data_IF_105216427416
#
_entry.id   IF_105216427416
#
_cell.length_a   1.000
_cell.length_b   1.000
_cell.length_c   1.000
_cell.angle_alpha   90.00
_cell.angle_beta   90.00
_cell.angle_gamma   90.00
#
_symmetry.space_group_name_H-M   'P 1'
#
loop_
_entity.id
_entity.type
_entity.pdbx_description
1 polymer ?
#
# COMPACT_ATOMS: atom_id res chain seq x y z
N UNK A 1 -8.62 3.33 -19.17
CA UNK A 1 -9.14 3.35 -17.66
C UNK A 1 -8.67 2.64 -16.89
N UNK A 2 -8.83 0.83 -17.29
CA UNK A 2 -8.12 0.07 -16.24
C UNK A 2 -6.52 0.16 -16.15
N UNK A 3 -5.59 0.86 -17.36
CA UNK A 3 -4.47 1.04 -16.97
C UNK A 3 -3.91 1.92 -15.73
N UNK A 4 -4.46 2.77 -15.79
CA UNK A 4 -4.80 4.02 -14.58
C UNK A 4 -5.11 3.41 -13.50
N UNK A 5 -6.14 2.50 -13.73
CA UNK A 5 -6.57 1.72 -12.06
C UNK A 5 -5.07 1.02 -11.64
N UNK A 6 -4.90 0.31 -12.60
CA UNK A 6 -3.97 -0.96 -12.56
C UNK A 6 -2.53 -0.26 -11.58
N UNK A 7 -1.77 1.04 -12.47
CA UNK A 7 -1.01 1.69 -12.56
C UNK A 7 -0.86 2.46 -11.10
N UNK A 8 -2.03 3.20 -10.83
CA UNK A 8 -1.95 3.87 -8.92
C UNK A 8 -2.19 2.37 -8.39
N UNK A 9 -2.46 1.39 -7.94
CA UNK A 9 -2.97 0.30 -7.56
C UNK A 9 -1.35 -0.20 -7.17
N UNK A 10 -0.50 -0.28 -8.14
CA UNK A 10 0.76 -1.30 -8.39
C UNK A 10 2.25 0.09 -7.61
N UNK A 11 1.61 1.33 -8.04
CA UNK A 11 2.57 2.38 -8.06
C UNK A 11 2.35 2.91 -6.39
N UNK A 12 0.74 2.98 -5.61
CA UNK A 12 1.17 2.52 -4.24
C UNK A 12 1.64 1.62 -3.42
N UNK A 13 1.80 0.80 -3.70
CA UNK A 13 2.94 0.17 -2.69
C UNK A 13 4.40 0.34 -3.08
N UNK A 14 4.98 0.80 -4.05
CA UNK A 14 6.61 1.25 -4.12
C UNK A 14 7.38 2.19 -3.00
N UNK A 15 6.21 2.72 -2.65
CA UNK A 15 6.82 3.61 -1.01
C UNK A 15 5.44 3.27 0.08
N UNK A 16 6.32 3.11 1.48
CA UNK A 16 4.93 3.22 2.65
C UNK A 16 4.07 4.36 2.26
N UNK A 17 4.59 5.82 1.62
CA UNK A 17 4.14 6.57 1.88
C UNK A 17 2.90 6.19 0.45
N UNK A 18 2.87 5.41 -0.23
CA UNK A 18 1.65 5.12 -1.00
C UNK A 18 0.51 4.82 -0.97
N UNK A 19 0.57 4.53 0.55
CA UNK A 19 -0.83 4.45 0.71
C UNK A 19 -0.81 4.00 2.43
N UNK A 20 -2.24 4.38 3.08
CA UNK A 20 -2.24 4.24 4.43
C UNK A 20 -1.67 2.70 5.31
N UNK A 21 -2.15 1.74 4.56
CA UNK A 21 -1.93 0.38 5.16
C UNK A 21 -0.43 0.25 4.92
N UNK A 22 0.35 0.76 4.17
CA UNK A 22 2.23 0.54 4.26
C UNK A 22 2.81 1.21 5.29
N UNK A 23 1.99 2.45 6.03
CA UNK A 23 2.84 2.83 7.22
C UNK A 23 1.69 2.41 8.08
N UNK A 24 0.83 1.73 8.18
CA UNK A 24 -0.06 0.67 9.10
C UNK A 24 0.88 -0.57 9.40
N UNK A 25 1.82 -0.75 8.25
CA UNK A 25 2.48 -2.03 8.10
C UNK A 25 3.39 -1.91 9.13
N UNK A 26 4.42 -0.77 8.85
CA UNK A 26 5.68 -0.05 9.23
C UNK A 26 5.04 0.06 10.69
N UNK A 27 4.01 0.84 11.41
CA UNK A 27 3.63 1.05 12.69
C UNK A 27 3.17 -0.19 13.76
N UNK A 28 2.62 -0.93 13.07
CA UNK A 28 2.67 -2.64 13.29
C UNK A 28 3.64 -3.43 14.18
N UNK A 29 4.96 -3.20 13.26
CA UNK A 29 5.95 -3.91 12.92
C UNK A 29 6.90 -3.16 14.49
N UNK A 30 7.22 -2.48 14.18
CA UNK A 30 7.44 -1.35 15.33
C UNK A 30 6.96 -1.92 16.54
N UNK A 31 5.53 -1.80 16.48
CA UNK A 31 4.64 -1.76 18.03
C UNK A 31 4.88 -2.92 18.42
N UNK A 32 4.63 -3.84 17.73
CA UNK A 32 3.96 -5.23 18.11
C UNK A 32 5.79 -6.06 18.36
N UNK A 33 6.93 -6.18 17.19
CA UNK A 33 7.76 -6.20 17.47
C UNK A 33 9.14 -6.06 17.62
N UNK A 34 8.92 -4.58 17.71
CA UNK A 34 10.56 -2.99 18.09
C UNK A 34 11.08 -3.20 16.52
N UNK A 35 11.10 -3.82 15.53
CA UNK A 35 11.74 -3.44 14.33
C UNK A 35 11.37 -2.60 13.82
N UNK A 36 12.37 -2.07 13.01
CA UNK A 36 11.89 -0.71 11.92
C UNK A 36 12.13 -1.13 10.38
N UNK A 37 11.66 -0.68 9.73
CA UNK A 37 11.76 -0.74 8.12
C UNK A 37 12.14 1.24 7.99
N UNK A 38 12.96 1.69 7.26
CA UNK A 38 13.12 2.42 6.92
C UNK A 38 12.39 2.72 5.35
N UNK A 39 13.04 4.13 4.85
CA UNK A 39 12.49 4.13 3.90
C UNK A 39 13.25 3.41 2.52
N UNK A 40 14.63 3.35 2.40
CA UNK A 40 14.88 2.85 1.43
C UNK A 40 14.72 1.15 1.70
N UNK A 41 15.10 0.34 2.62
CA UNK A 41 14.34 -0.99 3.01
C UNK A 41 13.59 -1.02 2.36
N UNK A 42 12.56 -0.44 2.58
CA UNK A 42 10.89 -0.69 1.77
C UNK A 42 11.28 -0.44 0.74
N UNK A 43 11.60 0.43 0.11
CA UNK A 43 11.41 0.33 -1.76
C UNK A 43 12.69 -0.63 -2.25
N UNK A 44 13.67 -0.96 -1.66
CA UNK A 44 14.85 -2.66 -2.12
C UNK A 44 13.27 -4.10 -1.81
N UNK A 45 12.93 -3.57 -0.72
CA UNK A 45 11.60 -4.62 -0.84
C UNK A 45 10.74 -4.72 -2.16
N UNK A 46 9.99 -3.57 -2.18
CA UNK A 46 8.81 -3.60 -3.13
C UNK A 46 9.15 -3.44 -4.41
N UNK A 47 10.33 -2.56 -4.82
CA UNK A 47 10.94 -1.94 -6.16
C UNK A 47 10.79 -3.75 -7.06
N UNK A 48 10.94 -4.93 -6.65
CA UNK A 48 11.61 -6.06 -7.07
C UNK A 48 9.69 -6.70 -7.74
N UNK A 49 8.59 -6.19 -7.25
CA UNK A 49 7.52 -6.72 -7.37
C UNK A 49 6.47 -5.81 -7.84
N UNK A 50 6.86 -4.50 -7.47
CA UNK A 50 5.92 -3.28 -8.54
C UNK A 50 7.04 -3.63 -9.94
N UNK A 51 7.88 -3.58 -10.04
CA UNK A 51 8.86 -3.99 -12.13
C UNK A 51 8.05 -5.12 -12.50
N UNK A 52 8.40 -6.35 -11.93
CA UNK A 52 7.57 -7.27 -12.31
C UNK A 52 6.05 -7.36 -13.11
N UNK A 53 5.20 -6.68 -11.78
CA UNK A 53 4.14 -6.25 -11.89
C UNK A 53 3.48 -5.34 -12.76
N UNK A 54 4.43 -4.13 -12.56
CA UNK A 54 4.37 -3.22 -13.77
C UNK A 54 4.40 -3.78 -14.98
N UNK A 55 5.26 -4.15 -15.36
CA UNK A 55 5.94 -5.19 -16.97
C UNK A 55 4.64 -5.79 -17.40
N UNK A 56 4.23 -6.77 -16.65
CA UNK A 56 3.17 -7.94 -16.23
C UNK A 56 1.96 -7.10 -17.01
N UNK A 57 1.31 -6.14 -15.88
CA UNK A 57 0.48 -6.10 -15.75
C UNK A 57 0.06 -4.56 -17.21
N UNK A 58 1.11 -3.99 -17.31
CA UNK A 58 1.32 -3.54 -19.12
C UNK A 58 0.66 -4.51 -20.71
N UNK A 59 1.92 -5.60 -20.00
CA UNK A 59 1.38 -6.31 -21.13
C UNK A 59 -0.09 -6.66 -21.29
N UNK A 60 -0.11 -7.28 -20.13
CA UNK A 60 -1.48 -8.08 -20.04
C UNK A 60 -2.64 -7.18 -21.01
N UNK A 61 -2.70 -6.31 -20.36
CA UNK A 61 -3.56 -4.77 -21.07
C UNK A 61 -3.74 -4.67 -22.25
N UNK A 62 -2.55 -4.84 -23.09
CA UNK A 62 -2.39 -4.30 -24.16
C UNK A 62 -2.61 -5.57 -25.19
N UNK A 63 -2.07 -6.72 -24.39
CA UNK A 63 -2.77 -7.78 -25.25
C UNK A 63 -4.36 -8.37 -25.26
N UNK A 64 -4.97 -8.11 -23.97
CA UNK A 64 -6.59 -8.00 -23.85
C UNK A 64 -7.58 -7.37 -24.01
N UNK A 65 -7.06 -6.06 -24.39
CA UNK A 65 -7.77 -5.02 -24.49
C UNK A 65 -6.71 -4.27 -25.60
N UNK A 66 -7.68 -3.80 -26.52
CA UNK A 66 -7.19 -2.89 -28.10
C UNK A 66 -7.18 -1.64 -27.62
N UNK A 67 -5.67 -1.15 -27.29
CA UNK A 67 -5.69 0.44 -26.83
C UNK A 67 -6.66 1.55 -28.16
N UNK A 68 -6.99 2.26 -26.98
CA UNK A 68 -8.02 3.26 -28.12
C UNK A 68 -7.30 4.79 -29.22
N UNK A 69 -7.22 4.85 -30.37
CA UNK A 69 -6.46 5.16 -31.19
C UNK A 69 -6.75 6.63 -30.46
N UNK A 70 -5.87 7.15 -29.85
CA UNK A 70 -5.95 8.75 -29.52
C UNK A 70 -5.03 9.74 -30.62
N UNK A 71 -5.98 10.81 -30.77
CA UNK A 71 -5.23 11.82 -31.21
C UNK A 71 -4.45 12.66 -30.50
N UNK A 72 -2.70 12.42 -30.77
CA UNK A 72 -1.96 12.88 -30.18
C UNK A 72 -1.83 14.59 -30.12
N UNK A 73 -2.25 15.18 -31.78
CA UNK A 73 -2.15 16.07 -31.46
C UNK A 73 -3.46 17.33 -30.94
N UNK A 74 -5.03 16.69 -30.75
CA UNK A 74 -5.46 17.40 -30.27
C UNK A 74 -5.67 17.28 -28.90
N UNK A 75 -4.71 16.10 -27.82
CA UNK A 75 -4.66 16.06 -26.39
C UNK A 75 -3.76 16.87 -26.07
N UNK A 76 -2.28 17.39 -27.18
CA UNK A 76 -0.97 18.16 -26.99
C UNK A 76 -2.00 19.45 -26.56
N UNK A 77 -2.47 19.78 -28.07
CA UNK A 77 -3.51 21.50 -27.90
C UNK A 77 -4.15 21.37 -26.66
N UNK A 78 -4.89 20.55 -25.87
CA UNK A 78 -5.72 20.85 -24.77
C UNK A 78 -5.08 21.10 -24.04
N UNK A 79 -4.07 20.34 -23.66
CA UNK A 79 -2.77 20.14 -22.25
C UNK A 79 -2.44 21.76 -22.09
N UNK A 80 -1.82 22.47 -23.35
CA UNK A 80 -1.36 23.50 -23.89
C UNK A 80 -2.40 24.40 -23.13
N UNK A 81 -3.66 24.21 -23.83
CA UNK A 81 -4.65 25.59 -23.42
C UNK A 81 -5.01 25.39 -21.74
N UNK A 82 -4.89 24.36 -21.48
CA UNK A 82 -5.41 24.34 -19.95
C UNK A 82 -4.24 24.35 -18.45
N UNK A 83 -2.97 24.46 -19.40
CA UNK A 83 -1.76 25.52 -18.40
C UNK A 83 -1.60 26.34 -18.60
N UNK A 84 -1.83 27.13 -20.07
CA UNK A 84 -1.80 28.72 -20.39
C UNK A 84 -3.01 29.29 -19.55
N UNK A 85 -3.76 28.63 -19.54
CA UNK A 85 -5.55 29.22 -18.55
C UNK A 85 -5.32 29.29 -17.33
N UNK A 86 -4.21 28.36 -16.64
CA UNK A 86 -3.56 27.92 -14.91
C UNK A 86 -3.07 29.21 -14.64
N UNK A 87 -3.44 29.88 -13.22
CA UNK A 87 -2.82 31.03 -12.65
C UNK A 87 -1.21 30.71 -12.12
N UNK A 88 -0.61 31.61 -12.15
CA UNK A 88 0.73 31.19 -10.67
C UNK A 88 0.51 30.94 -9.67
N UNK A 89 1.32 30.05 -9.51
CA UNK A 89 1.34 29.44 -7.69
C UNK A 89 0.76 30.72 -6.81
N UNK A 90 0.08 30.15 -5.57
CA UNK A 90 0.04 31.35 -4.90
C UNK A 90 0.91 31.05 -3.58
N UNK A 91 1.22 32.17 -2.76
CA UNK A 91 2.40 31.96 -1.65
C UNK A 91 1.73 30.94 -1.17
N UNK A 92 0.73 30.33 -0.67
CA UNK A 92 0.25 29.29 0.05
C UNK A 92 0.79 28.36 -0.03
N UNK A 93 0.63 28.00 -1.49
CA UNK A 93 0.89 26.90 -2.80
C UNK A 93 1.91 26.38 -2.90
N UNK A 94 2.88 27.30 -2.66
CA UNK A 94 3.94 27.45 -2.99
C UNK A 94 5.20 26.84 -1.49
N UNK A 95 4.27 27.71 -0.16
CA UNK A 95 4.91 27.18 0.77
C UNK A 95 4.23 25.73 1.67
N UNK A 96 3.40 25.59 1.43
CA UNK A 96 2.75 24.10 1.38
C UNK A 96 3.64 22.81 0.35
N UNK A 97 4.07 23.24 -0.89
CA UNK A 97 4.68 22.56 -1.48
C UNK A 97 6.03 22.27 -0.77
N UNK A 98 7.24 23.81 -0.14
CA UNK A 98 8.08 23.44 0.23
C UNK A 98 7.98 22.47 1.31
N UNK A 99 6.75 23.03 2.17
CA UNK A 99 6.52 21.75 3.03
C UNK A 99 6.65 20.32 3.26
N UNK A 100 5.91 20.29 2.04
CA UNK A 100 5.88 18.84 1.54
C UNK A 100 7.23 18.30 1.14
N UNK A 101 7.86 19.03 -0.07
CA UNK A 101 9.34 18.58 -0.19
C UNK A 101 10.12 18.32 1.91
N UNK A 102 9.90 18.84 2.26
CA UNK A 102 11.17 18.89 3.33
C UNK A 102 10.41 17.77 4.11
N UNK A 103 9.27 17.45 4.56
CA UNK A 103 8.66 16.09 4.86
C UNK A 103 9.09 14.95 4.52
N UNK A 104 8.59 15.00 2.85
CA UNK A 104 9.52 13.65 1.96
C UNK A 104 11.00 13.72 2.40
N UNK A 105 12.02 14.71 2.52
CA UNK A 105 12.84 14.73 2.70
C UNK A 105 13.38 14.22 4.36
N UNK A 106 12.53 14.73 5.33
CA UNK A 106 12.31 14.17 6.40
C UNK A 106 12.02 12.65 6.55
N UNK A 107 11.30 12.06 6.21
CA UNK A 107 10.92 10.67 5.91
C UNK A 107 12.30 9.48 5.48
N UNK A 108 12.82 10.48 4.32
CA UNK A 108 13.94 9.97 4.32
C UNK A 108 15.44 9.69 4.78
N UNK A 109 15.29 10.86 5.55
CA UNK A 109 16.66 10.82 7.08
C UNK A 109 16.13 10.49 7.98
N UNK A 110 15.04 10.26 8.63
CA UNK A 110 14.80 9.58 9.93
C UNK A 110 15.44 8.53 10.74
N UNK A 111 16.23 7.77 9.64
CA UNK A 111 16.92 7.14 10.09
C UNK A 111 18.38 7.45 11.04
N UNK A 112 18.58 8.65 10.95
CA UNK A 112 19.34 9.84 11.04
C UNK A 112 19.20 10.60 12.46
N UNK A 113 17.78 11.10 12.42
CA UNK A 113 17.59 12.17 13.36
C UNK A 113 16.41 12.14 14.72
N UNK A 114 16.66 10.49 14.75
CA UNK A 114 15.69 10.41 15.79
C UNK A 114 14.46 9.85 15.84
N UNK A 115 13.72 11.22 15.29
CA UNK A 115 12.50 11.58 15.03
C UNK A 115 12.10 10.68 14.06
N UNK A 116 11.14 9.64 14.88
CA UNK A 116 10.33 8.59 13.56
C UNK A 116 9.17 9.23 12.89
N UNK A 117 8.81 8.84 11.78
CA UNK A 117 7.75 8.24 11.15
C UNK A 117 6.86 9.48 11.56
N UNK A 118 6.44 9.45 12.95
CA UNK A 118 5.53 10.36 13.53
C UNK A 118 5.59 11.32 13.64
N UNK A 119 6.96 11.27 14.49
CA UNK A 119 7.25 13.02 14.63
C UNK A 119 7.65 14.11 13.49
N UNK A 120 7.96 13.68 12.57
CA UNK A 120 8.10 14.27 11.12
C UNK A 120 6.58 14.92 10.58
N UNK A 121 5.43 13.73 10.71
CA UNK A 121 4.13 14.03 10.52
C UNK A 121 3.63 15.22 10.85
N UNK A 122 4.15 15.02 12.49
CA UNK A 122 3.26 15.97 13.21
C UNK A 122 3.96 17.11 13.40
N UNK A 123 5.24 17.29 13.13
CA UNK A 123 5.83 18.69 12.98
C UNK A 123 5.48 19.58 11.75
N UNK A 124 5.38 18.52 10.50
CA UNK A 124 4.41 18.77 9.21
C UNK A 124 3.27 19.81 9.35
N UNK A 125 2.28 18.76 9.98
CA UNK A 125 1.17 19.29 10.41
C UNK A 125 0.80 20.50 11.11
N UNK A 126 1.73 20.35 12.52
CA UNK A 126 2.32 21.93 12.87
C UNK A 126 1.98 23.29 11.81
N UNK A 127 3.12 22.86 11.25
CA UNK A 127 3.75 23.85 10.45
C UNK A 127 2.78 24.60 9.54
N UNK A 128 2.05 23.28 9.02
CA UNK A 128 0.49 23.73 8.14
C UNK A 128 -0.57 24.46 8.72
N UNK A 129 -0.80 24.10 10.05
CA UNK A 129 -1.67 25.32 10.90
C UNK A 129 -1.12 26.20 11.30
N UNK A 130 0.08 26.33 11.86
CA UNK A 130 0.52 27.23 12.47
C UNK A 130 0.46 28.74 11.07
N UNK A 131 0.98 28.45 10.03
CA UNK A 131 1.45 28.93 8.79
C UNK A 131 -0.13 29.49 8.23
N UNK A 132 -0.79 29.14 8.29
CA UNK A 132 -2.61 29.24 8.19
C UNK A 132 -2.55 28.63 6.63
N UNK A 133 -2.04 27.37 6.28
CA UNK A 133 -1.86 26.86 4.85
C UNK A 133 -3.44 26.00 5.19
N UNK A 134 -3.70 25.62 6.08
CA UNK A 134 -5.04 24.46 6.01
C UNK A 134 -5.52 24.84 7.46
N UNK A 135 -7.07 25.01 6.93
CA UNK A 135 -7.75 25.30 8.31
C UNK A 135 -8.50 23.87 8.56
N UNK A 136 -8.56 23.80 10.17
CA UNK A 136 -8.64 22.56 11.33
C UNK A 136 -10.30 21.80 10.58
N UNK A 137 -11.13 22.18 10.37
CA UNK A 137 -12.36 22.04 9.31
C UNK A 137 -12.36 21.26 8.20
N UNK A 138 -11.27 21.70 7.57
CA UNK A 138 -11.42 21.15 6.45
C UNK A 138 -10.14 20.01 6.13
N UNK A 139 -9.09 20.41 7.20
CA UNK A 139 -8.02 18.52 7.97
C UNK A 139 -8.79 17.73 8.30
N UNK A 140 -9.73 18.20 9.34
CA UNK A 140 -10.66 16.84 10.02
C UNK A 140 -11.53 16.20 8.85
N UNK A 141 -12.38 16.60 8.21
CA UNK A 141 -13.25 16.33 6.99
C UNK A 141 -11.91 15.20 6.02
N UNK A 142 -11.03 15.78 5.82
CA UNK A 142 -10.50 14.38 5.41
C UNK A 142 -9.01 13.62 5.89
N UNK A 143 -9.74 13.43 7.28
CA UNK A 143 -8.78 12.53 8.28
C UNK A 143 -9.73 11.45 8.58
N UNK A 144 -8.99 10.15 7.83
CA UNK A 144 -9.60 8.73 8.30
C UNK A 144 -10.03 8.37 9.67
N UNK A 145 -10.61 8.76 10.46
CA UNK A 145 -10.84 8.23 11.89
C UNK A 145 -10.95 6.67 11.81
N UNK A 146 -11.76 6.26 11.10
CA UNK A 146 -11.75 4.64 10.76
C UNK A 146 -10.52 3.81 11.06
N UNK A 147 -9.42 4.64 10.25
CA UNK A 147 -8.04 4.12 10.06
C UNK A 147 -7.33 4.11 11.55
N UNK A 148 -7.54 5.27 12.30
CA UNK A 148 -6.83 5.29 13.41
C UNK A 148 -7.71 4.71 14.35
N UNK A 149 -8.91 4.43 14.66
CA UNK A 149 -9.76 3.31 15.65
C UNK A 149 -9.08 1.70 15.18
N UNK A 150 -8.82 1.55 13.62
CA UNK A 150 -8.24 -0.03 13.39
C UNK A 150 -6.92 -0.22 13.61
N UNK A 151 -6.16 0.80 14.22
CA UNK A 151 -4.82 0.65 14.39
C UNK A 151 -4.60 0.04 16.01
N UNK A 152 -5.42 0.62 16.85
CA UNK A 152 -5.53 0.43 18.24
C UNK A 152 -6.67 -1.15 18.34
N UNK A 153 -7.69 -1.50 17.63
CA UNK A 153 -8.12 -2.69 17.47
C UNK A 153 -6.89 -3.57 17.20
N UNK A 154 -6.10 -3.15 16.07
CA UNK A 154 -5.30 -4.46 15.54
C UNK A 154 -3.87 -4.59 16.42
N UNK A 155 -3.54 -3.48 17.33
CA UNK A 155 -2.51 -3.50 18.36
C UNK A 155 -2.94 -4.13 19.97
N UNK A 156 -4.61 -4.18 19.84
CA UNK A 156 -5.25 -4.98 21.16
C UNK A 156 -5.07 -6.55 20.63
N UNK A 157 -5.25 -6.56 19.37
CA UNK A 157 -5.62 -8.04 18.90
C UNK A 157 -4.07 -8.71 18.76
N UNK A 158 -3.04 -7.88 18.57
CA UNK A 158 -2.08 -8.37 18.49
C UNK A 158 -1.76 -8.94 20.12
N UNK A 159 -1.48 -7.60 20.88
CA UNK A 159 -1.60 -8.24 22.51
C UNK A 159 -2.60 -9.01 22.96
N UNK A 160 -3.53 -9.27 22.20
CA UNK A 160 -4.04 -10.37 23.06
C UNK A 160 -3.59 -11.90 22.34
N UNK A 161 -3.27 -11.77 20.83
CA UNK A 161 -2.64 -13.24 20.72
C UNK A 161 -1.09 -13.38 21.40
N UNK A 162 -0.80 -12.59 21.95
CA UNK A 162 0.59 -12.61 22.67
C UNK A 162 0.44 -13.11 24.27
N UNK A 163 -0.60 -12.93 24.99
CA UNK A 163 -1.36 -13.35 26.11
C UNK A 163 -2.13 -14.77 25.78
N UNK A 164 -2.73 -14.92 25.40
CA UNK A 164 -3.66 -16.07 25.11
C UNK A 164 -2.48 -17.30 24.39
N UNK A 165 -1.25 -17.27 24.12
CA UNK A 165 -0.93 -18.33 23.01
C UNK A 165 -1.56 -18.58 22.30
N UNK A 166 -2.64 -18.25 21.27
CA UNK A 166 -3.52 -18.37 20.33
C UNK A 166 -2.31 -18.42 19.07
N UNK A 167 -1.60 -18.15 19.45
CA UNK A 167 -0.32 -18.04 18.01
C UNK A 167 0.27 -19.52 18.01
N UNK A 168 0.39 -20.06 18.85
CA UNK A 168 0.96 -21.37 18.88
C UNK A 168 -0.16 -22.24 19.20
N UNK A 169 -1.39 -22.17 19.07
CA UNK A 169 -2.96 -22.45 19.22
C UNK A 169 -3.03 -23.24 17.51
N UNK A 170 -2.65 -21.75 16.98
CA UNK A 170 -2.79 -22.05 15.37
C UNK A 170 -1.46 -22.45 14.76
N UNK A 171 -0.09 -22.18 15.33
CA UNK A 171 1.12 -23.43 14.67
C UNK A 171 0.66 -24.94 14.71
N UNK A 172 0.15 -25.10 15.64
CA UNK A 172 -0.16 -26.55 16.48
C UNK A 172 -1.56 -27.08 15.26
N UNK A 173 -2.66 -26.57 14.73
CA UNK A 173 -2.94 -26.54 13.25
C UNK A 173 -2.28 -26.46 12.16
N UNK A 174 -1.33 -26.30 11.73
CA UNK A 174 -0.56 -25.89 10.75
C UNK A 174 0.74 -26.94 10.83
N UNK A 175 0.81 -27.73 11.03
CA UNK A 175 2.31 -28.72 11.15
C UNK A 175 2.65 -28.68 9.45
N UNK A 176 2.86 -28.73 8.76
CA UNK A 176 2.94 -28.05 6.90
C UNK A 176 3.82 -26.80 7.07
N UNK A 177 3.39 -25.55 7.91
CA UNK A 177 4.54 -24.46 7.94
C UNK A 177 5.87 -25.01 8.90
N UNK A 178 6.20 -25.63 8.07
CA UNK A 178 7.73 -25.33 8.58
C UNK A 178 8.48 -23.96 8.84
N UNK A 179 9.94 -23.85 9.33
CA UNK A 179 10.36 -22.37 9.36
C UNK A 179 10.60 -22.00 8.22
N UNK A 180 9.80 -22.06 6.87
CA UNK A 180 9.77 -21.83 6.06
C UNK A 180 9.12 -20.77 5.49
N UNK A 181 9.73 -19.01 5.39
CA UNK A 181 9.34 -17.98 4.89
C UNK A 181 8.58 -18.15 3.92
N UNK A 182 8.85 -18.50 2.57
CA UNK A 182 8.47 -18.49 1.66
C UNK A 182 6.46 -19.07 1.19
N UNK A 183 6.87 -20.35 2.25
CA UNK A 183 5.24 -21.31 2.43
C UNK A 183 4.34 -20.07 3.36
N UNK A 184 4.58 -19.12 4.44
CA UNK A 184 4.45 -18.64 5.14
C UNK A 184 3.80 -17.29 4.50
N UNK A 185 4.91 -16.97 3.86
CA UNK A 185 4.35 -15.24 2.78
C UNK A 185 3.66 -15.79 1.79
N UNK A 186 3.79 -16.63 1.11
CA UNK A 186 2.61 -17.18 -0.23
C UNK A 186 1.50 -17.08 0.67
N UNK A 187 0.95 -18.39 1.63
CA UNK A 187 -0.22 -18.49 2.21
C UNK A 187 -0.73 -17.13 2.55
N UNK A 188 -0.21 -16.12 3.86
CA UNK A 188 -0.87 -14.82 3.68
C UNK A 188 -0.56 -14.00 3.01
N UNK A 189 0.10 -14.27 2.21
CA UNK A 189 0.23 -12.77 0.89
C UNK A 189 -1.01 -13.21 -0.13
N UNK A 190 -1.90 -14.36 -0.36
CA UNK A 190 -2.72 -15.14 -0.85
C UNK A 190 -4.07 -14.72 0.03
N UNK A 191 -4.20 -14.95 1.29
CA UNK A 191 -5.46 -14.69 2.39
C UNK A 191 -5.16 -13.10 1.98
N UNK A 192 -3.98 -12.57 1.47
CA UNK A 192 -4.58 -10.95 1.59
C UNK A 192 -5.20 -10.77 0.68
N UNK A 193 -4.54 -10.97 -0.78
CA UNK A 193 -4.96 -10.97 -1.86
C UNK A 193 -6.79 -10.88 -2.16
N UNK A 194 -6.95 -11.90 -1.53
CA UNK A 194 -8.41 -12.19 -1.74
C UNK A 194 -9.18 -11.52 -1.00
N UNK A 195 -9.22 -10.82 0.23
CA UNK A 195 -9.17 -10.21 1.61
C UNK A 195 -9.40 -8.51 0.64
N UNK A 196 -8.69 -8.16 0.57
CA UNK A 196 -9.28 -6.91 -0.48
C UNK A 196 -9.64 -6.66 -1.20
N UNK A 197 -10.14 -7.76 -2.03
CA UNK A 197 -11.22 -7.30 -2.72
C UNK A 197 -12.42 -7.34 -2.38
N UNK A 198 -12.51 -7.53 -0.97
CA UNK A 198 -14.23 -7.24 -0.69
C UNK A 198 -14.16 -6.65 1.35
N UNK A 199 -12.68 -5.87 1.13
CA UNK A 199 -12.75 -5.48 2.40
C UNK A 199 -11.80 -4.21 2.07
N UNK A 200 -11.42 -3.13 2.64
CA UNK A 200 -10.54 -2.68 2.87
C UNK A 200 -9.03 -2.96 2.89
N UNK A 201 -8.24 -2.74 2.84
CA UNK A 201 -6.31 -2.94 2.10
C UNK A 201 -6.05 -2.74 3.42
N UNK A 202 -6.00 -1.44 4.33
CA UNK A 202 -5.63 -1.34 5.60
C UNK A 202 -6.14 -2.06 6.75
N UNK A 203 -7.70 -2.64 6.71
CA UNK A 203 -8.65 -3.62 7.45
C UNK A 203 -7.72 -4.91 7.24
N UNK A 204 -7.18 -5.50 6.27
CA UNK A 204 -6.31 -6.60 5.82
C UNK A 204 -5.21 -6.85 6.21
N UNK A 205 -4.33 -5.46 6.62
CA UNK A 205 -3.09 -5.65 7.21
C UNK A 205 -3.45 -5.42 8.86
N UNK A 206 -4.66 -4.86 9.39
CA UNK A 206 -4.78 -4.59 10.64
C UNK A 206 -5.20 -5.87 11.27
N UNK A 207 -5.78 -6.65 10.49
CA UNK A 207 -5.92 -7.89 10.83
C UNK A 207 -5.34 -9.14 10.69
N UNK A 208 -4.10 -9.02 9.47
CA UNK A 208 -3.87 -10.60 9.58
C UNK A 208 -2.49 -9.87 10.27
N UNK A 209 -1.83 -8.74 9.91
CA UNK A 209 -0.37 -8.41 10.12
C UNK A 209 -0.11 -8.65 11.69
N UNK A 210 -0.59 -8.84 12.85
CA UNK A 210 -0.75 -9.31 14.27
C UNK A 210 -0.50 -10.19 14.42
N UNK A 211 -0.87 -11.42 13.91
CA UNK A 211 -1.22 -12.50 13.60
C UNK A 211 0.20 -13.37 13.05
N UNK A 212 0.40 -12.34 12.03
CA UNK A 212 1.74 -13.26 11.02
C UNK A 212 2.74 -12.87 11.76
N UNK A 213 2.94 -11.92 12.73
CA UNK A 213 4.21 -11.08 13.50
C UNK A 213 4.27 -12.37 14.70
N UNK A 214 3.28 -12.31 15.26
CA UNK A 214 3.06 -13.59 16.40
C UNK A 214 3.71 -15.23 16.04
N UNK A 215 2.85 -15.27 14.85
CA UNK A 215 4.08 -16.55 14.21
C UNK A 215 5.24 -16.61 13.77
N UNK A 216 5.55 -15.61 13.16
CA UNK A 216 7.34 -15.20 12.39
C UNK A 216 7.89 -14.86 13.82
N UNK A 217 7.57 -14.33 14.74
CA UNK A 217 8.40 -14.20 16.08
C UNK A 217 8.40 -16.28 16.89
N UNK A 218 7.51 -16.74 16.81
CA UNK A 218 7.58 -18.23 17.32
C UNK A 218 8.29 -18.90 16.46
N UNK A 219 8.47 -18.84 14.89
CA UNK A 219 8.79 -19.60 13.72
C UNK A 219 10.54 -18.99 13.54
N UNK A 220 10.73 -18.39 14.40
CA UNK A 220 12.05 -17.40 13.92
C UNK A 220 12.59 -17.32 12.65
N UNK A 221 11.80 -16.02 12.35
CA UNK A 221 11.26 -15.61 10.74
C UNK A 221 11.79 -14.22 10.64
N UNK A 222 12.25 -14.06 9.31
CA UNK A 222 11.93 -12.27 9.03
C UNK A 222 11.13 -11.56 8.81
N UNK A 223 10.90 -11.14 10.16
CA UNK A 223 9.65 -9.66 10.30
C UNK A 223 9.17 -9.05 9.11
N UNK A 224 10.10 -8.25 9.11
CA UNK A 224 9.94 -7.46 7.88
C UNK A 224 10.28 -8.12 6.44
N UNK A 225 10.65 -9.47 6.36
CA UNK A 225 9.50 -9.70 4.82
C UNK A 225 8.30 -9.75 4.52
N UNK A 226 8.07 -10.78 6.37
CA UNK A 226 6.39 -10.84 6.38
C UNK A 226 5.19 -9.82 6.04
N UNK A 227 5.89 -8.56 7.36
CA UNK A 227 5.12 -7.22 7.15
C UNK A 227 5.14 -6.66 5.59
N UNK A 228 6.12 -6.53 4.92
CA UNK A 228 6.31 -6.42 3.20
C UNK A 228 5.39 -7.37 2.63
N UNK A 229 5.51 -8.52 2.91
CA UNK A 229 4.89 -9.31 1.96
C UNK A 229 3.01 -8.96 2.58
N UNK A 230 2.44 -9.05 3.54
CA UNK A 230 1.67 -8.67 3.84
C UNK A 230 0.67 -7.13 3.57
N UNK A 231 1.91 -6.19 3.43
CA UNK A 231 1.41 -5.09 2.91
C UNK A 231 1.49 -4.71 1.91
N UNK A 232 1.95 -5.43 1.27
CA UNK A 232 2.14 -5.27 -0.25
C UNK A 232 0.88 -6.31 -1.13
N UNK A 233 0.64 -7.29 -0.61
CA UNK A 233 -0.11 -8.21 -0.86
C UNK A 233 -1.88 -7.34 -1.21
N UNK A 234 -2.24 -7.06 0.40
CA UNK A 234 -3.04 -6.68 0.95
C UNK A 234 -3.17 -5.23 0.01
N UNK A 235 -2.51 -4.70 -0.70
CA UNK A 235 -2.65 -3.77 -1.91
C UNK A 235 -3.09 -4.09 -3.32
N UNK A 236 -2.84 -5.02 -3.55
CA UNK A 236 -2.97 -5.57 -4.87
C UNK A 236 -4.76 -6.05 -5.05
N UNK A 237 -5.52 -5.07 -5.05
CA UNK A 237 -7.12 -5.70 -5.53
C UNK A 237 -7.07 -5.02 -6.88
N UNK A 238 -7.27 -6.31 -7.75
CA UNK A 238 -7.27 -5.95 -9.44
C UNK A 238 -8.77 -6.81 -9.82
N UNK A 239 -9.52 -7.45 -9.32
CA UNK A 239 -10.83 -7.46 -9.63
C UNK A 239 -12.22 -6.81 -9.43
N UNK A 240 -12.26 -6.44 -8.15
CA UNK A 240 -13.39 -6.19 -8.14
C UNK A 240 -12.98 -4.28 -8.02
N UNK A 241 -14.85 -3.92 -8.05
CA UNK A 241 -14.05 -1.88 -8.27
C UNK A 241 -14.58 -1.65 -6.84
N UNK A 242 -15.50 -2.54 -5.76
CA UNK A 242 -15.49 -2.34 -4.31
C UNK A 242 -13.84 -2.57 -3.95
N UNK A 243 -13.08 -3.22 -4.84
CA UNK A 243 -11.98 -2.99 -3.64
C UNK A 243 -10.89 -1.83 -3.42
N UNK A 244 -10.82 -0.74 -4.39
CA UNK A 244 -10.12 0.16 -4.38
C UNK A 244 -10.78 1.12 -4.83
N UNK A 245 -10.46 2.63 -4.27
CA UNK A 245 -10.95 3.83 -5.33
C UNK A 245 -10.69 4.15 -6.63
N UNK A 246 -9.29 3.71 -6.95
CA UNK A 246 -9.04 3.46 -8.40
C UNK A 246 -9.55 2.83 -9.36
N UNK A 247 -10.10 1.16 -8.88
CA UNK A 247 -11.03 0.29 -9.54
C UNK A 247 -12.79 0.94 -9.49
N UNK A 248 -12.77 1.47 -8.67
CA UNK A 248 -14.38 2.38 -8.70
C UNK A 248 -14.67 3.29 -9.55
N UNK A 249 -13.33 4.56 -9.32
CA UNK A 249 -13.40 5.58 -10.21
C UNK A 249 -13.04 5.06 -12.01
N UNK A 250 -12.59 4.56 -12.05
CA UNK A 250 -12.15 3.55 -13.57
C UNK A 250 -13.55 3.03 -13.90
N UNK A 251 -14.48 2.06 -13.11
CA UNK A 251 -15.66 1.70 -13.87
C UNK A 251 -16.60 2.50 -13.40
N UNK A 252 -16.80 3.63 -12.63
CA UNK A 252 -17.80 4.74 -12.93
C UNK A 252 -17.78 5.36 -14.39
N UNK A 253 -16.77 5.35 -15.03
CA UNK A 253 -16.09 5.93 -16.68
C UNK A 253 -17.25 5.61 -17.16
N UNK A 254 -17.95 4.11 -16.86
CA UNK A 254 -18.69 3.46 -18.07
C UNK A 254 -18.42 2.64 -19.42
N UNK A 255 -16.73 2.45 -19.89
CA UNK A 255 -16.02 2.32 -20.47
C UNK A 255 -15.90 1.02 -20.54
N UNK A 256 -16.08 0.07 -19.15
CA UNK A 256 -16.08 -1.49 -19.15
C UNK A 256 -16.79 -2.20 -18.26
N UNK A 257 -16.92 -3.29 -18.60
CA UNK A 257 -17.75 -4.58 -17.92
C UNK A 257 -17.11 -4.64 -16.52
N UNK A 258 -17.58 -5.45 -15.63
CA UNK A 258 -17.35 -5.74 -14.46
C UNK A 258 -16.85 -7.18 -14.87
N UNK A 259 -17.31 -7.81 -15.80
CA UNK A 259 -16.43 -8.82 -16.45
C UNK A 259 -15.11 -8.64 -17.21
N UNK A 260 -15.04 -7.62 -17.50
CA UNK A 260 -13.57 -7.30 -18.29
C UNK A 260 -12.92 -7.07 -16.74
N UNK A 261 -13.13 -6.20 -16.23
CA UNK A 261 -12.18 -5.83 -14.61
C UNK A 261 -11.81 -7.65 -13.86
N UNK A 262 -12.85 -8.57 -13.58
CA UNK A 262 -12.65 -10.10 -13.39
C UNK A 262 -11.64 -10.54 -13.89
N UNK A 263 -11.92 -10.91 -15.40
CA UNK A 263 -11.05 -11.60 -16.19
C UNK A 263 -9.90 -11.10 -16.28
N UNK A 264 -9.06 -9.34 -16.38
CA UNK A 264 -7.66 -8.93 -16.51
C UNK A 264 -7.63 -8.63 -15.07
N UNK A 265 -8.37 -8.84 -13.71
CA UNK A 265 -7.58 -8.94 -12.26
C UNK A 265 -7.67 -10.16 -11.43
N UNK A 266 -8.09 -11.49 -12.38
CA UNK A 266 -7.69 -12.83 -11.92
C UNK A 266 -6.05 -13.24 -11.87
N UNK A 267 -6.40 -12.78 -13.93
CA UNK A 267 -4.30 -12.70 -14.27
C UNK A 267 -3.69 -12.45 -13.42
N UNK A 268 -3.89 -11.17 -13.17
CA UNK A 268 -3.12 -10.41 -12.46
C UNK A 268 -2.93 -10.62 -10.92
N UNK A 269 -3.70 -10.89 -9.97
CA UNK A 269 -3.94 -11.47 -8.78
C UNK A 269 -2.97 -13.06 -8.61
N UNK A 270 -3.51 -13.70 -9.69
CA UNK A 270 -2.51 -14.72 -10.21
C UNK A 270 -0.86 -14.74 -10.04
N UNK A 271 -0.87 -13.34 -11.22
CA UNK A 271 0.62 -13.30 -11.30
C UNK A 271 1.29 -12.34 -9.99
N UNK A 272 0.69 -11.77 -9.28
CA UNK A 272 1.03 -11.32 -8.12
C UNK A 272 1.89 -12.29 -7.34
N UNK A 273 0.75 -13.28 -7.31
CA UNK A 273 1.42 -14.39 -5.92
C UNK A 273 2.19 -14.83 -6.67
N UNK A 274 2.50 -15.32 -8.14
CA UNK A 274 3.98 -15.81 -8.50
C UNK A 274 4.93 -14.63 -8.38
N UNK A 275 5.03 -13.77 -8.43
CA UNK A 275 5.74 -12.81 -8.66
C UNK A 275 6.37 -12.44 -6.96
N UNK A 276 5.29 -12.29 -6.00
CA UNK A 276 5.52 -12.51 -4.71
C UNK A 276 6.38 -14.06 -4.10
N UNK A 277 6.26 -15.49 -4.90
CA UNK A 277 6.88 -16.20 -4.67
C UNK A 277 8.09 -16.07 -5.50
N UNK A 278 8.57 -15.66 -6.48
CA UNK A 278 9.74 -15.36 -6.95
C UNK A 278 10.51 -14.37 -5.96
N UNK A 279 10.00 -13.04 -5.57
CA UNK A 279 10.82 -12.08 -4.79
C UNK A 279 11.01 -13.34 -3.44
N UNK A 280 10.11 -13.99 -2.80
CA UNK A 280 10.35 -14.74 -1.30
C UNK A 280 11.42 -15.59 -1.41
N UNK A 281 11.69 -15.99 -2.61
CA UNK A 281 12.76 -17.66 -2.66
C UNK A 281 14.14 -16.97 -3.39
N UNK A 282 13.79 -15.84 -3.74
CA UNK A 282 15.38 -15.37 -4.72
C UNK A 282 15.46 -13.63 -4.68
N UNK A 283 14.90 -13.33 -4.07
CA UNK A 283 15.30 -11.69 -3.81
C UNK A 283 15.30 -11.63 -2.57
N UNK A 284 14.58 -11.67 -1.56
CA UNK A 284 14.70 -11.91 -0.13
C UNK A 284 14.57 -12.54 0.87
#
# INVERSE_FOLDING_TARGET
>A
FLSLAYGTIIGGITTFLGGARNALAVGLLEEIAGFKINFFEWLIYSIPLVTILFVFGFALLITLFNPEKVNLEEASIRIKRELEMMPPFTFFELLASIIIVLTICGWILTGHIGLGLAGVSLISAILFFILGIVDWKEAERQINWSAFFMYGGAITLGSAFSQTDAGIFLLAKLPYFESNIVILGLFFGLISLILTEFISNATVVALLLPLILKIGISLNLDLKILTVTNALMSGLAFMLPIGTPPNLISYSSGYYKISDSIKAGLLMNTFALFSLYICLKFIW
#
